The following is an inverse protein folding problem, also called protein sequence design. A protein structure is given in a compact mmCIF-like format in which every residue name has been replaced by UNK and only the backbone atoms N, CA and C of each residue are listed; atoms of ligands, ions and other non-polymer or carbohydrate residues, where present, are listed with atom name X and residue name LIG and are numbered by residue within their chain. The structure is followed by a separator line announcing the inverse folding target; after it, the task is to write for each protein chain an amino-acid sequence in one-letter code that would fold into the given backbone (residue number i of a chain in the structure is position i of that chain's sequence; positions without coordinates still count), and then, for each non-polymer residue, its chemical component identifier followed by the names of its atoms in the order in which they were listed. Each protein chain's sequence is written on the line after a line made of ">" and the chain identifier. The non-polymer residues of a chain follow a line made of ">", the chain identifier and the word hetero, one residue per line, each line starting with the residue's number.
data_IF_520095653859
#
_entry.id   IF_520095653859
#
_cell.length_a   1.000
_cell.length_b   1.000
_cell.length_c   1.000
_cell.angle_alpha   90.00
_cell.angle_beta   90.00
_cell.angle_gamma   90.00
#
_symmetry.space_group_name_H-M   'P 1'
#
loop_
_entity.id
_entity.type
_entity.pdbx_description
1 polymer ?
#
# COMPACT_ATOMS: atom_id res chain seq x y z
N UNK A 1 -1.97 47.27 -9.96
CA UNK A 1 -3.19 46.48 -10.74
C UNK A 1 -2.71 45.66 -12.17
N UNK A 2 -2.61 43.90 -11.45
CA UNK A 2 -2.09 43.44 -12.27
C UNK A 2 -3.28 41.91 -11.33
N UNK A 3 -4.48 41.75 -11.91
CA UNK A 3 -5.08 41.06 -11.33
C UNK A 3 -4.98 39.29 -11.12
N UNK A 4 -4.82 38.64 -10.51
CA UNK A 4 -4.84 37.37 -10.12
C UNK A 4 -5.33 36.56 -11.50
N UNK A 5 -4.38 35.74 -11.87
CA UNK A 5 -4.94 34.69 -12.53
C UNK A 5 -4.80 33.47 -11.76
N UNK A 6 -6.12 33.47 -11.11
CA UNK A 6 -6.51 32.43 -10.46
C UNK A 6 -6.58 31.31 -11.35
N UNK A 7 -5.69 30.33 -11.39
CA UNK A 7 -5.75 28.88 -11.87
C UNK A 7 -6.40 28.10 -11.54
N UNK A 8 -7.95 28.34 -11.73
CA UNK A 8 -9.25 27.14 -12.07
C UNK A 8 -8.62 25.75 -11.03
N UNK A 9 -9.31 25.18 -10.11
CA UNK A 9 -8.65 24.43 -9.16
C UNK A 9 -8.82 23.06 -10.65
N UNK A 10 -7.40 22.28 -10.39
CA UNK A 10 -7.60 21.31 -11.29
C UNK A 10 -8.89 19.98 -11.40
N UNK A 11 -9.93 20.14 -11.90
CA UNK A 11 -10.67 19.03 -11.54
C UNK A 11 -10.40 17.69 -11.40
N UNK A 12 -10.36 17.29 -9.71
CA UNK A 12 -9.92 16.01 -9.48
C UNK A 12 -10.93 14.98 -10.38
N UNK A 13 -10.59 14.14 -11.16
CA UNK A 13 -11.30 13.28 -11.68
C UNK A 13 -12.20 12.31 -10.49
N UNK A 14 -13.67 13.14 -10.14
CA UNK A 14 -14.05 12.21 -9.01
C UNK A 14 -14.00 10.91 -9.68
N UNK A 15 -14.05 9.85 -9.58
CA UNK A 15 -14.26 8.67 -9.74
C UNK A 15 -15.45 8.06 -9.69
N UNK A 16 -16.26 7.83 -10.67
CA UNK A 16 -17.23 7.98 -11.23
C UNK A 16 -17.48 6.67 -10.68
N UNK A 17 -18.30 6.04 -9.23
CA UNK A 17 -18.42 4.85 -8.84
C UNK A 17 -19.22 4.07 -10.06
N UNK A 18 -20.17 4.75 -11.07
CA UNK A 18 -20.97 3.65 -11.89
C UNK A 18 -20.09 2.83 -12.83
N UNK A 19 -18.76 3.13 -13.35
CA UNK A 19 -17.78 2.56 -14.18
C UNK A 19 -17.21 0.89 -13.26
N UNK A 20 -16.78 1.41 -12.11
CA UNK A 20 -16.53 -0.15 -11.39
C UNK A 20 -17.94 -0.69 -11.15
N UNK A 21 -18.93 -0.30 -10.64
CA UNK A 21 -20.39 -1.10 -10.47
C UNK A 21 -20.78 -1.65 -11.94
N UNK A 22 -20.22 -0.99 -13.08
CA UNK A 22 -20.64 -1.59 -14.28
C UNK A 22 -19.84 -3.12 -14.35
N UNK A 23 -18.05 -2.66 -14.49
CA UNK A 23 -17.20 -3.39 -14.66
C UNK A 23 -17.77 -5.02 -13.52
N UNK A 24 -17.86 -4.37 -12.26
CA UNK A 24 -18.23 -5.63 -11.50
C UNK A 24 -19.29 -6.69 -12.12
N UNK A 25 -20.43 -5.79 -12.00
CA UNK A 25 -21.56 -6.62 -13.08
C UNK A 25 -21.52 -7.55 -14.19
N UNK A 26 -20.49 -6.72 -15.33
CA UNK A 26 -19.91 -7.58 -16.01
C UNK A 26 -19.00 -8.98 -16.06
N UNK A 27 -18.04 -8.38 -15.20
CA UNK A 27 -17.39 -9.74 -14.89
C UNK A 27 -17.44 -10.85 -13.72
N UNK A 28 -18.46 -10.39 -12.79
CA UNK A 28 -19.83 -11.26 -12.52
C UNK A 28 -20.61 -12.27 -13.22
N UNK A 29 -20.92 -11.51 -13.95
CA UNK A 29 -21.95 -11.64 -15.50
C UNK A 29 -21.57 -12.91 -16.45
N UNK A 30 -20.29 -12.31 -16.89
CA UNK A 30 -19.08 -13.26 -17.57
C UNK A 30 -18.63 -14.73 -16.73
N UNK A 31 -18.34 -14.59 -15.50
CA UNK A 31 -18.00 -15.62 -14.61
C UNK A 31 -18.96 -16.33 -14.70
N UNK A 32 -20.07 -16.20 -13.94
CA UNK A 32 -21.14 -17.01 -13.81
C UNK A 32 -21.81 -17.94 -15.69
N UNK A 33 -21.61 -16.99 -16.16
CA UNK A 33 -22.18 -17.25 -17.77
C UNK A 33 -21.23 -18.61 -18.29
N UNK A 34 -19.70 -18.38 -17.94
CA UNK A 34 -18.69 -19.49 -18.32
C UNK A 34 -19.00 -20.46 -17.59
N UNK A 35 -19.72 -19.81 -15.93
CA UNK A 35 -19.80 -21.57 -14.87
C UNK A 35 -20.56 -22.25 -15.41
N UNK A 36 -21.96 -21.52 -15.72
CA UNK A 36 -23.22 -22.33 -16.35
C UNK A 36 -22.89 -23.07 -17.87
N UNK A 37 -22.20 -22.79 -18.14
CA UNK A 37 -21.38 -23.41 -19.87
C UNK A 37 -20.50 -24.81 -19.53
N UNK A 38 -20.28 -24.95 -18.32
CA UNK A 38 -19.44 -25.95 -17.75
C UNK A 38 -17.68 -25.46 -18.11
N UNK A 39 -17.57 -24.83 -17.90
CA UNK A 39 -15.93 -24.43 -18.24
C UNK A 39 -15.48 -24.67 -16.62
N UNK A 40 -14.51 -25.49 -16.87
CA UNK A 40 -13.42 -25.46 -15.44
C UNK A 40 -12.97 -24.44 -14.77
N UNK A 41 -13.78 -25.17 -13.41
CA UNK A 41 -13.90 -23.60 -12.06
C UNK A 41 -12.20 -23.20 -11.72
N UNK A 42 -11.54 -23.91 -12.13
CA UNK A 42 -10.11 -22.99 -12.31
C UNK A 42 -9.59 -22.24 -12.90
N UNK A 43 -10.50 -22.17 -14.33
CA UNK A 43 -10.14 -21.05 -15.21
C UNK A 43 -10.81 -19.70 -14.99
N UNK A 44 -12.49 -20.14 -14.23
CA UNK A 44 -13.09 -19.27 -14.42
C UNK A 44 -12.43 -18.48 -12.98
N UNK A 45 -12.56 -18.85 -11.73
CA UNK A 45 -11.44 -17.88 -10.44
C UNK A 45 -9.96 -17.12 -10.73
N UNK A 46 -9.49 -18.14 -11.88
CA UNK A 46 -8.05 -17.55 -12.69
C UNK A 46 -8.26 -16.20 -13.15
N UNK A 47 -9.46 -16.04 -14.16
CA UNK A 47 -9.84 -15.08 -15.19
C UNK A 47 -9.64 -13.64 -13.59
N UNK A 48 -11.31 -14.08 -12.90
CA UNK A 48 -11.42 -13.61 -11.85
C UNK A 48 -10.26 -12.79 -11.25
N UNK A 49 -9.51 -13.81 -10.34
CA UNK A 49 -8.26 -13.11 -10.13
C UNK A 49 -7.33 -12.41 -10.94
N UNK A 50 -7.12 -12.62 -12.06
CA UNK A 50 -6.41 -11.86 -13.07
C UNK A 50 -7.01 -10.57 -13.79
N UNK A 51 -8.13 -9.89 -13.46
CA UNK A 51 -9.05 -9.04 -13.87
C UNK A 51 -8.86 -8.09 -12.53
N UNK A 52 -8.76 -8.73 -11.25
CA UNK A 52 -9.01 -8.17 -10.33
C UNK A 52 -7.32 -7.10 -9.41
N UNK A 53 -6.69 -8.20 -10.57
CA UNK A 53 -4.80 -8.05 -9.92
C UNK A 53 -4.44 -6.92 -11.21
N UNK A 54 -5.57 -6.92 -12.47
CA UNK A 54 -5.10 -5.99 -13.61
C UNK A 54 -5.66 -4.77 -13.03
N UNK A 55 -7.08 -4.37 -11.95
CA UNK A 55 -7.13 -3.49 -12.27
C UNK A 55 -6.59 -2.97 -10.85
N UNK A 56 -6.01 -3.59 -9.88
CA UNK A 56 -5.35 -3.47 -8.60
C UNK A 56 -4.40 -2.39 -9.22
N UNK A 57 -3.29 -3.24 -9.97
CA UNK A 57 -2.49 -2.10 -11.39
C UNK A 57 -2.61 -0.75 -11.66
N UNK A 58 -3.86 -0.57 -12.17
CA UNK A 58 -4.67 0.27 -12.84
C UNK A 58 -4.33 1.63 -11.77
N UNK A 59 -5.07 1.08 -10.37
CA UNK A 59 -4.66 2.18 -9.61
C UNK A 59 -5.93 3.36 -9.26
N UNK A 60 -6.75 3.06 -10.79
CA UNK A 60 -7.85 3.89 -10.50
C UNK A 60 -9.06 3.71 -9.39
N UNK A 61 -9.09 2.27 -8.78
CA UNK A 61 -10.00 2.34 -8.01
C UNK A 61 -9.74 1.88 -6.10
N UNK A 62 -10.07 2.05 -5.27
CA UNK A 62 -9.54 2.28 -3.91
C UNK A 62 -9.49 0.34 -3.86
N UNK A 63 -7.58 0.48 -3.70
CA UNK A 63 -7.50 -0.89 -3.67
C UNK A 63 -8.50 -1.55 -2.89
N UNK A 64 -8.39 -1.39 -1.32
CA UNK A 64 -9.54 -2.23 -0.87
C UNK A 64 -10.70 -2.57 -0.78
N UNK A 65 -11.92 -1.43 -1.44
CA UNK A 65 -12.61 -1.74 -1.99
C UNK A 65 -12.69 -2.74 -3.20
N UNK A 66 -11.88 -2.71 -4.16
CA UNK A 66 -11.61 -3.37 -5.10
C UNK A 66 -11.29 -5.61 -4.71
N UNK A 67 -10.46 -5.07 -4.10
CA UNK A 67 -9.78 -6.49 -3.18
C UNK A 67 -11.06 -7.50 -2.83
N UNK A 68 -11.74 -6.47 -1.64
CA UNK A 68 -12.90 -7.03 -0.91
C UNK A 68 -14.28 -7.52 -1.80
N UNK A 69 -14.40 -7.02 -2.99
CA UNK A 69 -15.74 -6.53 -4.01
C UNK A 69 -14.85 -8.16 -4.76
N UNK A 70 -13.71 -8.16 -5.25
CA UNK A 70 -13.42 -9.57 -5.89
C UNK A 70 -13.24 -10.72 -4.69
N UNK A 71 -12.72 -10.55 -3.93
CA UNK A 71 -13.01 -12.03 -3.07
C UNK A 71 -14.44 -12.39 -2.72
N UNK A 72 -15.43 -11.32 -2.19
CA UNK A 72 -16.96 -11.46 -2.29
C UNK A 72 -17.77 -12.11 -3.60
N UNK A 73 -17.33 -11.54 -4.27
CA UNK A 73 -18.09 -12.48 -5.81
C UNK A 73 -17.27 -13.78 -5.96
N UNK A 74 -15.81 -13.94 -5.74
CA UNK A 74 -15.28 -15.29 -5.75
C UNK A 74 -15.78 -16.09 -4.85
N UNK A 75 -16.41 -16.13 -3.57
CA UNK A 75 -17.49 -16.44 -2.91
C UNK A 75 -18.20 -16.84 -3.00
N UNK A 76 -18.96 -15.85 -3.83
CA UNK A 76 -20.45 -15.72 -3.78
C UNK A 76 -20.86 -16.83 -4.74
N UNK A 77 -20.31 -17.10 -6.04
CA UNK A 77 -19.90 -18.10 -7.04
C UNK A 77 -19.72 -19.11 -6.84
N UNK A 78 -18.71 -19.17 -6.01
CA UNK A 78 -18.29 -20.87 -5.00
C UNK A 78 -19.45 -21.22 -4.66
N UNK A 79 -20.07 -20.32 -3.47
CA UNK A 79 -21.31 -20.58 -2.84
C UNK A 79 -22.82 -21.06 -3.50
N UNK A 80 -22.90 -20.45 -4.93
CA UNK A 80 -23.88 -20.64 -5.50
C UNK A 80 -23.67 -21.82 -6.99
N UNK A 81 -22.57 -22.27 -7.24
CA UNK A 81 -21.95 -23.24 -7.62
C UNK A 81 -22.36 -24.86 -6.84
N UNK A 82 -22.64 -24.70 -5.29
CA UNK A 82 -22.23 -25.38 -4.23
C UNK A 82 -20.98 -26.13 -4.33
N UNK A 83 -19.80 -25.40 -4.63
CA UNK A 83 -18.16 -25.96 -4.69
C UNK A 83 -18.18 -25.93 -2.54
N UNK A 84 -18.54 -24.75 -2.22
CA UNK A 84 -18.52 -25.02 -0.85
C UNK A 84 -19.48 -25.21 -0.13
N UNK A 85 -19.58 -27.03 0.25
CA UNK A 85 -20.50 -27.23 0.86
C UNK A 85 -20.52 -27.18 2.20
N UNK A 86 -21.52 -26.87 2.82
CA UNK A 86 -21.95 -26.83 4.47
C UNK A 86 -21.46 -28.06 5.10
N UNK A 87 -20.97 -29.23 4.77
CA UNK A 87 -21.22 -30.65 5.42
C UNK A 87 -19.71 -31.33 5.27
N UNK A 88 -18.95 -31.67 6.07
CA UNK A 88 -18.14 -32.60 6.13
C UNK A 88 -17.05 -32.29 5.62
N UNK A 89 -15.64 -32.83 6.36
CA UNK A 89 -14.56 -31.93 6.28
C UNK A 89 -13.16 -32.50 5.09
N UNK A 90 -13.46 -33.02 3.81
CA UNK A 90 -12.64 -34.20 3.25
C UNK A 90 -12.83 -33.78 2.10
N UNK A 91 -12.92 -32.36 1.46
CA UNK A 91 -12.45 -31.81 0.69
C UNK A 91 -11.72 -30.32 0.52
N UNK A 92 -11.40 -29.83 1.88
CA UNK A 92 -10.99 -28.74 1.83
C UNK A 92 -11.28 -27.58 1.64
N UNK A 93 -12.69 -27.30 0.77
CA UNK A 93 -13.34 -26.07 0.44
C UNK A 93 -14.54 -26.37 1.33
N UNK A 94 -14.34 -25.68 2.56
CA UNK A 94 -15.07 -24.92 3.35
C UNK A 94 -14.86 -23.56 3.81
N UNK A 95 -16.47 -22.69 4.59
CA UNK A 95 -15.99 -21.79 4.83
C UNK A 95 -14.86 -21.07 5.64
N UNK A 96 -14.75 -21.93 6.88
CA UNK A 96 -13.62 -21.50 7.71
C UNK A 96 -12.37 -21.56 7.25
N UNK A 97 -11.84 -22.53 6.35
CA UNK A 97 -10.93 -22.45 5.19
C UNK A 97 -9.98 -21.53 4.69
N UNK A 98 -11.30 -20.46 4.35
CA UNK A 98 -11.00 -19.43 3.54
C UNK A 98 -10.70 -18.28 4.60
N UNK A 99 -11.11 -18.15 6.23
CA UNK A 99 -11.03 -17.06 7.03
C UNK A 99 -9.67 -17.21 7.53
N UNK A 100 -9.02 -18.72 7.35
CA UNK A 100 -7.78 -19.33 8.38
C UNK A 100 -6.50 -19.08 7.02
N UNK A 101 -6.95 -18.77 5.73
CA UNK A 101 -6.40 -18.62 4.91
C UNK A 101 -5.45 -17.09 4.79
N UNK A 102 -6.43 -16.02 5.65
CA UNK A 102 -5.99 -14.68 5.99
C UNK A 102 -4.89 -14.52 7.13
N UNK A 103 -3.56 -14.13 6.96
CA UNK A 103 -2.63 -14.25 7.65
C UNK A 103 -2.73 -12.73 8.42
N UNK A 104 -2.96 -13.17 9.82
CA UNK A 104 -3.58 -12.18 10.61
C UNK A 104 -2.36 -11.62 11.60
N UNK A 105 -1.28 -12.48 11.48
CA UNK A 105 0.39 -12.16 11.91
C UNK A 105 1.00 -11.03 11.23
N UNK A 106 0.50 -10.77 9.80
CA UNK A 106 1.11 -9.94 9.06
C UNK A 106 0.07 -8.91 9.35
N UNK A 107 -0.99 -9.02 9.35
CA UNK A 107 -2.44 -7.88 9.34
C UNK A 107 -2.01 -7.07 10.88
N UNK A 108 -1.60 -8.27 11.96
CA UNK A 108 -1.22 -7.71 13.15
C UNK A 108 0.29 -6.90 13.43
N UNK A 109 1.28 -7.08 12.97
CA UNK A 109 2.07 -6.37 12.47
C UNK A 109 2.13 -5.42 11.57
N UNK A 110 1.36 -4.86 10.76
CA UNK A 110 1.32 -4.20 9.80
C UNK A 110 0.66 -2.67 10.80
N UNK A 111 -0.50 -3.28 11.56
CA UNK A 111 -1.47 -2.41 12.44
C UNK A 111 -0.42 -1.75 13.67
N UNK A 112 0.26 -2.86 14.10
CA UNK A 112 1.10 -2.95 15.22
C UNK A 112 2.08 -2.27 15.19
N UNK A 113 3.05 -2.06 14.27
CA UNK A 113 4.19 -0.73 13.84
C UNK A 113 3.80 0.52 13.04
N UNK A 114 2.28 0.36 12.71
CA UNK A 114 1.38 1.47 12.80
C UNK A 114 1.35 2.51 13.74
N UNK A 115 1.04 1.89 14.58
CA UNK A 115 0.43 2.16 15.78
C UNK A 115 1.87 3.20 16.59
N UNK A 116 2.79 1.94 16.83
CA UNK A 116 3.98 2.55 17.52
C UNK A 116 4.43 3.42 17.00
N UNK A 117 4.57 3.80 15.14
CA UNK A 117 5.27 5.21 14.57
C UNK A 117 4.30 6.41 15.03
N UNK A 118 3.25 5.68 14.69
CA UNK A 118 2.39 7.41 15.43
C UNK A 118 2.32 7.63 16.54
N UNK A 119 2.69 6.99 17.63
CA UNK A 119 3.17 7.75 18.92
C UNK A 119 4.63 7.79 19.31
N UNK A 120 5.59 7.40 18.58
CA UNK A 120 6.97 7.98 18.55
C UNK A 120 6.60 8.94 17.69
N UNK A 121 5.78 9.18 16.99
CA UNK A 121 6.17 11.12 16.12
C UNK A 121 5.21 11.90 16.69
N UNK A 122 4.08 11.31 17.48
CA UNK A 122 3.97 12.46 18.51
C UNK A 122 5.11 13.03 19.72
N UNK A 123 6.05 12.31 20.21
CA UNK A 123 6.77 12.74 21.53
C UNK A 123 7.66 13.73 20.61
N UNK A 124 7.74 13.99 19.51
CA UNK A 124 8.64 14.79 19.02
C UNK A 124 10.22 14.40 18.45
N UNK A 125 10.39 12.84 18.76
CA UNK A 125 11.91 12.16 18.48
C UNK A 125 11.56 12.58 17.36
N UNK A 126 11.50 12.80 15.77
CA UNK A 126 11.48 12.83 14.53
C UNK A 126 12.26 14.25 14.43
N UNK A 127 11.65 15.19 15.06
CA UNK A 127 12.23 16.28 15.31
C UNK A 127 13.68 16.62 15.82
N UNK A 128 14.13 16.23 17.15
CA UNK A 128 15.02 16.07 18.04
C UNK A 128 15.86 15.67 17.08
N UNK A 129 15.91 14.17 16.52
CA UNK A 129 16.80 13.38 15.31
C UNK A 129 17.66 14.30 14.27
N UNK A 130 16.07 15.24 13.52
CA UNK A 130 16.72 15.68 12.59
C UNK A 130 17.42 17.40 12.73
N UNK A 131 17.54 17.67 13.96
CA UNK A 131 18.13 18.83 14.52
C UNK A 131 19.74 18.34 15.04
N UNK A 132 19.68 17.04 15.58
CA UNK A 132 21.08 16.39 15.83
C UNK A 132 21.70 15.83 14.65
N UNK A 133 20.95 15.36 13.38
CA UNK A 133 21.68 15.27 12.42
C UNK A 133 22.19 16.80 11.80
N UNK A 134 21.77 17.52 12.00
CA UNK A 134 22.37 18.76 11.37
C UNK A 134 22.81 19.24 12.10
N UNK A 135 22.99 19.50 13.34
CA UNK A 135 24.80 20.09 14.48
C UNK A 135 25.56 19.11 13.88
N UNK A 136 25.57 17.40 13.42
CA UNK A 136 26.79 16.60 13.20
C UNK A 136 26.80 16.90 11.74
N UNK A 137 26.07 17.02 11.30
CA UNK A 137 26.60 17.70 9.47
C UNK A 137 27.49 18.69 9.39
N UNK A 138 27.23 19.37 10.45
CA UNK A 138 27.57 21.13 10.60
C UNK A 138 27.50 21.61 9.06
N UNK A 139 26.70 21.68 8.52
CA UNK A 139 25.53 22.22 7.04
C UNK A 139 26.39 21.72 5.66
N UNK A 140 27.30 20.74 6.08
CA UNK A 140 28.01 19.62 4.52
C UNK A 140 27.11 19.17 4.33
N UNK A 141 26.41 19.03 2.79
CA UNK A 141 25.52 18.16 2.25
C UNK A 141 25.78 16.90 2.10
N UNK A 142 26.63 16.45 1.87
CA UNK A 142 27.71 15.03 1.73
C UNK A 142 27.68 14.62 2.98
N UNK A 143 27.95 15.60 4.65
CA UNK A 143 27.39 14.23 5.87
C UNK A 143 26.09 14.22 5.66
N UNK A 144 25.18 15.30 5.09
CA UNK A 144 24.13 15.79 5.53
C UNK A 144 23.03 14.20 5.13
N UNK A 145 23.37 14.04 3.52
CA UNK A 145 22.91 12.63 2.89
C UNK A 145 23.66 11.43 3.50
N UNK A 146 24.41 11.41 4.10
CA UNK A 146 24.48 9.64 4.32
C UNK A 146 24.00 9.81 5.55
N UNK A 147 23.91 10.94 6.62
CA UNK A 147 23.11 10.74 7.88
C UNK A 147 21.47 10.83 7.78
N UNK A 148 20.84 11.47 6.52
CA UNK A 148 19.94 10.81 6.15
C UNK A 148 19.35 9.73 5.46
N UNK A 149 20.44 8.95 4.41
CA UNK A 149 20.70 7.99 3.75
C UNK A 149 20.49 6.75 4.75
N UNK A 150 21.68 6.97 6.28
CA UNK A 150 21.37 5.71 7.37
C UNK A 150 20.44 5.58 8.18
N UNK A 151 20.10 7.15 8.51
CA UNK A 151 18.31 7.21 9.22
C UNK A 151 17.65 6.44 8.27
N UNK A 152 17.31 6.72 6.87
CA UNK A 152 15.89 5.93 6.43
C UNK A 152 16.10 4.57 6.29
N UNK A 153 17.55 3.97 6.50
CA UNK A 153 17.78 2.94 6.05
C UNK A 153 17.27 2.07 8.07
N UNK A 154 17.42 2.44 8.74
CA UNK A 154 17.01 2.16 10.23
C UNK A 154 15.47 2.30 10.19
N UNK A 155 14.99 3.66 9.84
CA UNK A 155 13.48 3.74 9.80
C UNK A 155 12.76 2.64 8.73
N UNK A 156 13.27 2.18 7.83
CA UNK A 156 12.89 0.70 6.52
C UNK A 156 12.88 -0.06 7.54
N UNK A 157 13.89 -0.44 8.52
CA UNK A 157 14.05 -1.55 8.77
C UNK A 157 12.33 -1.73 9.76
N UNK A 158 12.12 -0.71 10.70
CA UNK A 158 11.72 -0.92 11.42
C UNK A 158 10.07 -0.67 10.97
N UNK A 159 9.78 0.08 9.85
CA UNK A 159 8.67 0.49 9.17
C UNK A 159 8.48 0.02 7.99
N UNK A 160 7.15 -0.09 7.49
CA UNK A 160 6.87 0.55 6.24
C UNK A 160 7.75 1.36 4.82
N UNK A 161 8.06 0.84 3.95
CA UNK A 161 8.81 2.07 3.12
C UNK A 161 8.32 3.62 2.35
N UNK A 162 6.56 3.25 2.73
CA UNK A 162 6.06 4.54 2.46
C UNK A 162 5.75 5.38 3.65
N UNK A 163 5.71 5.01 4.65
CA UNK A 163 6.14 5.31 6.18
C UNK A 163 7.43 6.18 6.36
N UNK A 164 8.08 5.19 6.15
CA UNK A 164 9.55 5.90 6.80
C UNK A 164 10.06 7.03 5.50
N UNK A 165 9.24 6.99 4.31
CA UNK A 165 9.71 7.87 3.46
C UNK A 165 8.98 9.08 4.00
N UNK A 166 7.65 8.96 4.44
CA UNK A 166 6.95 10.10 4.36
C UNK A 166 7.50 10.75 5.95
N UNK A 167 7.82 10.50 6.99
CA UNK A 167 8.88 10.93 7.97
C UNK A 167 10.02 11.51 7.73
N UNK A 168 10.69 10.46 7.20
CA UNK A 168 12.38 11.21 6.96
C UNK A 168 12.22 12.11 5.81
N UNK A 169 11.10 11.91 4.61
CA UNK A 169 11.18 13.28 4.40
C UNK A 169 10.84 14.19 4.12
N UNK A 170 9.86 14.27 5.05
CA UNK A 170 9.64 15.36 5.76
C UNK A 170 10.57 16.02 6.18
N UNK A 171 11.21 15.62 6.97
CA UNK A 171 12.44 16.03 8.27
C UNK A 171 13.60 16.33 6.74
N UNK A 172 13.65 15.70 6.10
CA UNK A 172 14.59 15.96 5.13
C UNK A 172 14.40 17.35 4.16
N UNK A 173 13.33 18.06 3.47
CA UNK A 173 12.92 18.72 3.45
C UNK A 173 12.59 19.84 4.22
N UNK A 174 12.68 19.88 5.47
CA UNK A 174 13.12 20.96 6.87
C UNK A 174 13.93 21.13 6.77
N UNK A 175 14.67 20.32 6.77
CA UNK A 175 16.54 20.55 6.73
C UNK A 175 16.93 20.97 6.08
N UNK A 176 17.18 20.70 3.97
CA UNK A 176 17.45 21.11 3.30
C UNK A 176 16.83 22.73 3.09
N UNK A 177 15.96 23.11 3.64
CA UNK A 177 14.93 24.31 3.18
C UNK A 177 15.89 25.53 4.10
N UNK A 178 16.48 24.83 5.73
CA UNK A 178 16.71 25.79 6.87
C UNK A 178 18.82 25.90 6.06
N UNK A 179 18.71 24.82 5.09
CA UNK A 179 20.50 24.92 4.36
C UNK A 179 20.54 25.45 3.24
N UNK A 180 19.01 26.14 2.82
CA UNK A 180 19.31 26.70 1.66
C UNK A 180 19.53 25.47 0.37
N UNK A 181 19.16 24.34 0.54
CA UNK A 181 20.15 23.38 -0.55
C UNK A 181 18.47 22.84 -1.31
N UNK A 182 18.59 21.85 -2.16
CA UNK A 182 17.95 21.38 -3.17
C UNK A 182 17.61 20.31 -2.29
N UNK A 183 16.62 19.30 -1.76
CA UNK A 183 16.66 18.09 -0.85
C UNK A 183 15.50 16.96 -1.96
N UNK A 184 15.78 17.31 -3.66
CA UNK A 184 15.63 16.31 -4.78
C UNK A 184 16.23 15.35 -4.35
N UNK A 185 18.19 15.40 -4.36
CA UNK A 185 19.25 14.64 -4.57
C UNK A 185 18.82 13.56 -3.22
N UNK A 186 18.17 14.27 -1.92
CA UNK A 186 18.09 13.73 -0.81
C UNK A 186 17.16 12.40 -0.89
N UNK A 187 15.80 13.10 -1.17
CA UNK A 187 14.87 12.33 -1.18
C UNK A 187 14.97 11.14 -2.79
N UNK A 188 15.91 11.26 -3.29
CA UNK A 188 16.59 10.19 -4.41
C UNK A 188 17.07 9.26 -3.34
N UNK A 189 17.78 9.81 -3.21
CA UNK A 189 19.05 8.64 -2.13
C UNK A 189 18.22 8.20 -1.36
N UNK A 190 17.69 8.74 -0.21
CA UNK A 190 16.14 8.22 0.34
C UNK A 190 15.39 7.07 -0.47
N UNK A 191 14.62 7.19 -0.88
CA UNK A 191 14.47 6.37 -1.95
C UNK A 191 14.60 5.31 -2.21
N UNK A 192 15.94 5.47 -2.65
CA UNK A 192 16.77 4.25 -2.97
C UNK A 192 17.31 3.21 -1.66
N UNK A 193 17.50 4.02 -0.08
CA UNK A 193 18.20 3.56 0.82
C UNK A 193 16.54 3.24 1.49
N UNK A 194 15.42 3.53 1.27
CA UNK A 194 14.22 2.94 2.35
C UNK A 194 14.48 1.57 1.46
N UNK A 195 14.02 1.18 -0.02
CA UNK A 195 14.20 0.38 -0.19
C UNK A 195 15.35 -0.90 0.26
N UNK A 196 16.27 -0.81 0.55
CA UNK A 196 17.42 -1.72 0.98
C UNK A 196 17.50 -1.43 2.39
N UNK A 197 16.89 -0.60 3.44
CA UNK A 197 16.43 -0.97 4.83
C UNK A 197 15.07 -1.74 5.14
N UNK A 198 14.47 -1.57 4.15
CA UNK A 198 13.34 -3.02 3.97
C UNK A 198 13.68 -4.37 3.94
N UNK A 199 14.57 -4.94 3.16
CA UNK A 199 15.31 -6.26 3.10
C UNK A 199 15.43 -6.43 4.15
N UNK A 200 15.74 -5.96 5.15
CA UNK A 200 16.51 -6.53 6.38
C UNK A 200 15.82 -6.71 7.51
N UNK A 201 14.35 -6.47 7.17
CA UNK A 201 13.27 -7.26 8.49
C UNK A 201 12.16 -7.76 7.31
N UNK A 202 11.61 -8.75 7.97
CA UNK A 202 10.22 -9.17 7.49
C UNK A 202 9.31 -8.22 8.09
N UNK A 203 9.14 -7.05 8.59
CA UNK A 203 7.75 -5.71 9.03
C UNK A 203 7.93 -5.29 7.39
N UNK A 204 8.97 -4.67 6.74
CA UNK A 204 8.96 -3.67 5.90
C UNK A 204 8.35 -3.57 4.85
N UNK A 205 8.66 -5.27 4.03
CA UNK A 205 8.33 -5.49 2.80
C UNK A 205 8.00 -7.19 3.09
N UNK A 206 6.43 -7.25 2.92
CA UNK A 206 6.06 -8.90 3.08
C UNK A 206 6.19 -8.48 1.72
N UNK A 207 7.05 -10.18 1.23
CA UNK A 207 6.67 -10.73 -0.26
C UNK A 207 5.26 -10.91 -0.61
#
# INVERSE_FOLDING_TARGET
>A
MSEAAESAPAKKKLHNPLHVTIMVVLVTGLCAFLLHNGTDQKYVFGILLAVTLGMLALEKINKAILVLLGAGIALLLATWQGIIKGGEMHDGHYMPTYIQMVDWGTIGIIIGSTIFVELISRSGLFAWISVKILKVSKGDPFKLLICFSGLTVVFSAFLNNVTAMIIVGSLTIVACKKLKLSAMPFLLAEGIYTNIGGLLTLISSIP
#
